data_IF_818494051546
#
_entry.id   IF_818494051546
#
_cell.length_a   1.000
_cell.length_b   1.000
_cell.length_c   1.000
_cell.angle_alpha   90.00
_cell.angle_beta   90.00
_cell.angle_gamma   90.00
#
_symmetry.space_group_name_H-M   'P 1'
#
loop_
_entity.id
_entity.type
_entity.pdbx_description
1 polymer ?
#
# COMPACT_ATOMS: atom_id res chain seq x y z
N UNK A 1 12.44 -10.00 -46.60
CA UNK A 1 12.93 -11.49 -45.51
C UNK A 1 11.94 -11.51 -44.72
N UNK A 2 11.03 -12.61 -44.09
CA UNK A 2 10.08 -13.07 -43.73
C UNK A 2 10.03 -12.25 -41.97
N UNK A 3 9.15 -11.98 -42.14
CA UNK A 3 8.68 -11.86 -40.23
C UNK A 3 7.70 -13.07 -39.69
N UNK A 4 8.54 -13.62 -38.83
CA UNK A 4 8.07 -14.55 -38.41
C UNK A 4 7.35 -14.22 -37.36
N UNK A 5 5.81 -14.47 -37.42
CA UNK A 5 4.96 -14.13 -35.89
C UNK A 5 5.01 -15.79 -35.13
N UNK A 6 4.69 -15.43 -34.38
CA UNK A 6 5.06 -16.45 -33.03
C UNK A 6 3.46 -16.08 -32.40
N UNK A 7 2.25 -17.16 -32.53
CA UNK A 7 0.95 -16.90 -32.51
C UNK A 7 1.02 -18.06 -31.46
N UNK A 8 0.68 -17.85 -29.91
CA UNK A 8 0.06 -18.51 -28.97
C UNK A 8 -1.20 -18.97 -29.21
N UNK A 9 -1.30 -20.26 -29.85
CA UNK A 9 -2.89 -20.79 -29.79
C UNK A 9 -3.57 -21.37 -28.37
N UNK A 10 -4.68 -21.50 -28.60
CA UNK A 10 -5.75 -21.92 -27.68
C UNK A 10 -5.34 -23.60 -26.65
N UNK A 11 -5.31 -24.13 -27.66
CA UNK A 11 -4.82 -25.72 -27.35
C UNK A 11 -3.77 -26.13 -28.59
N UNK A 12 -2.37 -26.54 -27.81
CA UNK A 12 -0.97 -26.99 -28.96
C UNK A 12 0.37 -26.44 -28.16
N UNK A 13 1.19 -27.61 -27.94
CA UNK A 13 2.20 -27.51 -28.03
C UNK A 13 3.34 -27.10 -28.85
N UNK A 14 3.52 -25.49 -29.40
CA UNK A 14 4.29 -24.81 -29.54
C UNK A 14 5.61 -25.18 -29.40
N UNK A 15 6.67 -25.97 -30.09
CA UNK A 15 7.76 -26.01 -29.56
C UNK A 15 9.04 -24.69 -30.14
N UNK A 16 9.22 -24.40 -28.45
CA UNK A 16 9.42 -22.39 -28.99
C UNK A 16 11.27 -22.49 -28.04
N UNK A 17 11.81 -22.35 -28.71
CA UNK A 17 13.57 -22.48 -28.38
C UNK A 17 13.64 -21.22 -27.62
N UNK A 18 14.25 -21.02 -26.77
CA UNK A 18 14.82 -19.84 -25.65
C UNK A 18 13.82 -18.80 -25.04
N UNK A 19 12.87 -18.69 -25.69
CA UNK A 19 11.60 -17.93 -24.70
C UNK A 19 10.87 -18.63 -24.11
N UNK A 20 10.87 -19.77 -23.84
CA UNK A 20 10.11 -21.04 -22.58
C UNK A 20 11.30 -20.58 -21.85
N UNK A 21 12.30 -20.24 -21.32
CA UNK A 21 12.96 -20.31 -20.66
C UNK A 21 12.70 -18.50 -19.42
N UNK A 22 12.75 -17.55 -20.26
CA UNK A 22 11.97 -16.27 -19.37
C UNK A 22 10.23 -16.83 -19.14
N UNK A 23 9.56 -17.38 -19.70
CA UNK A 23 8.69 -17.39 -19.51
C UNK A 23 8.29 -18.60 -18.55
N UNK A 24 9.41 -19.21 -18.77
CA UNK A 24 9.37 -20.37 -17.42
C UNK A 24 10.31 -19.91 -16.32
N UNK A 25 10.87 -19.12 -16.20
CA UNK A 25 11.64 -18.78 -14.93
C UNK A 25 10.18 -17.66 -14.35
N UNK A 26 9.47 -17.22 -15.21
CA UNK A 26 8.75 -15.96 -14.24
C UNK A 26 7.40 -17.14 -14.12
N UNK A 27 7.02 -18.45 -14.69
CA UNK A 27 6.15 -19.18 -14.46
C UNK A 27 6.87 -20.20 -13.15
N UNK A 28 7.92 -20.06 -13.12
CA UNK A 28 8.65 -20.88 -12.04
C UNK A 28 8.81 -20.37 -10.34
N UNK A 29 8.64 -19.15 -10.70
CA UNK A 29 8.86 -18.70 -9.47
C UNK A 29 7.32 -18.13 -9.58
N UNK A 30 6.28 -18.34 -9.82
CA UNK A 30 4.94 -18.14 -10.35
C UNK A 30 4.14 -19.63 -9.55
N UNK A 31 4.84 -20.60 -9.11
CA UNK A 31 3.94 -21.70 -8.84
C UNK A 31 2.41 -22.02 -8.34
N UNK A 32 1.95 -20.45 -7.75
CA UNK A 32 0.68 -20.31 -7.16
C UNK A 32 -0.30 -19.82 -7.94
N UNK A 33 0.60 -19.03 -9.24
CA UNK A 33 -0.28 -17.77 -10.00
C UNK A 33 -0.32 -18.33 -10.90
N UNK A 34 -1.57 -17.71 -11.78
CA UNK A 34 -1.86 -17.91 -13.24
C UNK A 34 -2.07 -16.56 -13.85
N UNK A 35 -1.70 -16.81 -15.07
CA UNK A 35 -2.10 -15.75 -16.29
C UNK A 35 -3.26 -16.44 -16.92
N UNK A 36 -4.07 -15.32 -17.01
CA UNK A 36 -5.80 -15.53 -17.44
C UNK A 36 -5.72 -15.22 -19.12
N UNK A 37 -4.74 -14.70 -19.65
CA UNK A 37 -4.69 -14.15 -21.34
C UNK A 37 -3.53 -14.34 -21.69
N UNK A 38 -2.61 -15.08 -21.48
CA UNK A 38 -1.11 -15.18 -21.85
C UNK A 38 -1.28 -15.01 -23.84
N UNK A 39 -2.37 -15.50 -24.35
CA UNK A 39 -2.44 -14.88 -25.60
C UNK A 39 -2.61 -13.52 -26.19
N UNK A 40 -2.38 -12.55 -25.23
CA UNK A 40 -2.54 -11.14 -25.63
C UNK A 40 -1.45 -10.97 -25.30
N UNK A 41 -0.22 -11.36 -25.54
CA UNK A 41 1.06 -10.90 -25.33
C UNK A 41 1.59 -11.76 -26.35
N UNK A 42 2.70 -10.88 -27.46
CA UNK A 42 3.10 -10.95 -28.32
C UNK A 42 4.76 -10.89 -28.35
N UNK A 43 5.12 -11.94 -28.60
CA UNK A 43 6.90 -11.69 -28.30
C UNK A 43 7.21 -11.32 -30.24
N UNK A 44 8.29 -10.60 -29.43
CA UNK A 44 9.51 -10.24 -31.37
C UNK A 44 10.79 -9.98 -30.50
N UNK A 45 11.55 -10.88 -31.17
CA UNK A 45 13.24 -10.42 -31.47
C UNK A 45 13.25 -8.48 -31.70
N UNK A 46 14.30 -8.11 -31.05
CA UNK A 46 14.49 -6.61 -30.65
C UNK A 46 15.53 -6.59 -32.00
N UNK A 47 15.69 -5.60 -32.38
CA UNK A 47 16.83 -4.80 -33.11
C UNK A 47 18.34 -5.40 -33.36
N UNK A 48 18.68 -6.12 -31.74
CA UNK A 48 20.10 -6.24 -31.34
C UNK A 48 19.81 -7.81 -30.98
N UNK A 49 20.57 -8.28 -31.81
CA UNK A 49 21.15 -10.19 -31.24
C UNK A 49 21.33 -10.48 -30.01
N UNK A 50 20.25 -10.97 -29.51
CA UNK A 50 19.87 -11.38 -28.10
C UNK A 50 18.84 -10.62 -27.15
N UNK A 51 18.55 -9.87 -28.08
CA UNK A 51 17.01 -8.41 -27.39
C UNK A 51 15.72 -9.21 -27.30
N UNK A 52 15.01 -9.04 -26.89
CA UNK A 52 13.36 -9.50 -27.09
C UNK A 52 12.81 -8.10 -26.64
N UNK A 53 11.69 -7.71 -27.14
CA UNK A 53 10.79 -6.98 -27.21
C UNK A 53 9.54 -7.86 -27.08
N UNK A 54 8.45 -7.35 -26.35
CA UNK A 54 7.08 -7.67 -26.08
C UNK A 54 5.58 -6.44 -26.21
N UNK A 55 4.99 -6.86 -27.00
CA UNK A 55 3.43 -6.03 -26.50
C UNK A 55 2.08 -6.83 -26.56
N UNK A 56 1.53 -6.11 -26.08
CA UNK A 56 0.31 -6.67 -25.75
C UNK A 56 -0.99 -5.98 -26.34
N UNK A 57 -2.19 -7.02 -26.94
CA UNK A 57 -3.01 -6.11 -27.69
C UNK A 57 -4.17 -5.78 -26.95
N UNK A 58 -4.29 -6.27 -25.50
CA UNK A 58 -4.81 -6.13 -24.23
C UNK A 58 -4.60 -5.90 -22.83
N UNK A 59 -5.26 -5.54 -21.73
CA UNK A 59 -4.63 -5.56 -20.61
C UNK A 59 -4.10 -6.91 -20.18
N UNK A 60 -2.58 -7.35 -19.71
CA UNK A 60 -2.44 -8.63 -19.06
C UNK A 60 -2.88 -9.21 -17.47
N UNK A 61 -3.79 -10.29 -17.78
CA UNK A 61 -4.77 -10.24 -16.70
C UNK A 61 -3.47 -11.84 -15.57
N UNK A 62 -3.52 -11.33 -14.80
CA UNK A 62 -2.21 -12.14 -13.32
C UNK A 62 -3.45 -12.43 -12.69
N UNK A 63 -3.45 -13.29 -11.79
CA UNK A 63 -4.34 -13.79 -10.55
C UNK A 63 -2.94 -14.28 -9.40
N UNK A 64 -3.03 -13.58 -8.90
CA UNK A 64 -1.99 -13.55 -7.31
C UNK A 64 -2.25 -13.93 -5.96
N UNK A 65 -2.66 -15.42 -6.17
CA UNK A 65 -3.11 -16.46 -4.88
C UNK A 65 -2.59 -15.95 -3.89
N UNK A 66 -1.07 -15.40 -3.77
CA UNK A 66 -0.17 -15.97 -2.93
C UNK A 66 -0.78 -14.34 -1.92
N UNK A 67 -0.93 -13.25 -3.03
CA UNK A 67 -1.04 -11.69 -2.33
C UNK A 67 -2.90 -11.04 -2.16
N UNK A 68 -3.44 -12.92 -2.94
CA UNK A 68 -5.17 -12.47 -3.28
C UNK A 68 -5.14 -11.14 -3.94
N UNK A 69 -5.04 -10.87 -4.53
CA UNK A 69 -4.75 -10.07 -5.87
C UNK A 69 -5.31 -10.82 -7.51
N UNK A 70 -6.28 -10.09 -8.16
CA UNK A 70 -6.30 -10.15 -9.42
C UNK A 70 -5.51 -8.81 -10.36
N UNK A 71 -4.33 -8.85 -10.89
CA UNK A 71 -3.73 -7.93 -11.30
C UNK A 71 -3.72 -7.65 -13.00
N UNK A 72 -4.48 -6.57 -13.64
CA UNK A 72 -4.42 -6.03 -14.85
C UNK A 72 -3.64 -5.12 -15.34
N UNK A 73 -2.48 -5.56 -16.10
CA UNK A 73 -1.45 -4.62 -16.41
C UNK A 73 -1.36 -4.27 -17.89
N UNK A 74 -1.65 -3.06 -17.92
CA UNK A 74 -1.29 -2.39 -19.03
C UNK A 74 -0.08 -2.27 -20.08
N UNK A 75 0.09 -3.13 -20.71
CA UNK A 75 1.72 -3.58 -21.03
C UNK A 75 2.16 -2.17 -22.12
N UNK A 76 3.09 -1.19 -21.08
CA UNK A 76 3.68 -0.45 -22.28
C UNK A 76 4.96 -0.22 -23.19
N UNK A 77 5.74 -1.36 -22.18
CA UNK A 77 6.88 -1.89 -22.79
C UNK A 77 7.70 -2.56 -22.23
N UNK A 78 8.06 -3.60 -23.13
CA UNK A 78 8.67 -4.68 -22.27
C UNK A 78 10.27 -4.84 -23.26
N UNK A 79 11.27 -4.73 -23.07
CA UNK A 79 12.62 -4.94 -23.46
C UNK A 79 13.68 -6.09 -22.17
N UNK A 80 14.41 -7.14 -23.19
CA UNK A 80 14.78 -8.02 -22.71
C UNK A 80 15.93 -7.92 -23.23
N UNK A 81 17.84 -8.08 -22.73
CA UNK A 81 18.30 -7.83 -23.42
C UNK A 81 19.47 -8.98 -22.43
N UNK A 82 20.71 -9.43 -22.74
CA UNK A 82 21.46 -9.60 -21.99
C UNK A 82 22.38 -9.33 -20.88
N UNK A 83 22.04 -7.96 -20.64
CA UNK A 83 22.95 -6.63 -19.62
C UNK A 83 21.38 -6.18 -18.95
N UNK A 84 20.58 -6.19 -19.27
CA UNK A 84 19.66 -5.23 -18.73
C UNK A 84 17.66 -5.84 -18.77
N UNK A 85 16.92 -5.71 -18.22
CA UNK A 85 15.52 -5.71 -19.23
C UNK A 85 14.68 -4.32 -18.06
N UNK A 86 13.85 -4.43 -18.97
CA UNK A 86 12.70 -3.45 -19.15
C UNK A 86 11.41 -3.69 -19.02
N UNK A 87 10.25 -2.96 -17.90
CA UNK A 87 8.59 -4.08 -18.30
C UNK A 87 8.70 -2.32 -17.64
N UNK A 88 7.37 -1.63 -18.60
CA UNK A 88 6.65 -0.35 -18.26
C UNK A 88 5.16 -0.74 -18.28
N UNK A 89 4.63 -0.37 -17.56
CA UNK A 89 3.35 -0.97 -17.84
C UNK A 89 2.29 -0.05 -16.33
N UNK A 90 1.14 0.63 -17.00
CA UNK A 90 0.61 0.65 -15.07
C UNK A 90 -0.46 -0.57 -15.13
N UNK A 91 -0.46 -0.95 -13.18
CA UNK A 91 -1.05 -2.29 -12.88
C UNK A 91 -2.05 -1.77 -11.66
N UNK A 92 -3.51 -2.32 -12.60
CA UNK A 92 -4.87 -2.45 -11.61
C UNK A 92 -4.68 -3.41 -10.95
N UNK A 93 -5.28 -3.19 -9.09
CA UNK A 93 -5.59 -3.96 -8.46
C UNK A 93 -6.97 -4.24 -8.07
N UNK A 94 -7.31 -5.57 -8.05
CA UNK A 94 -8.49 -6.13 -7.38
C UNK A 94 -8.55 -6.89 -6.22
N UNK A 95 -8.62 -6.90 -5.01
CA UNK A 95 -8.48 -7.08 -4.07
C UNK A 95 -9.53 -8.58 -4.26
N UNK A 96 -9.24 -9.80 -4.17
CA UNK A 96 -9.98 -11.17 -3.98
C UNK A 96 -10.67 -11.40 -2.83
N UNK A 97 -11.86 -12.30 -3.04
CA UNK A 97 -12.42 -12.00 -1.80
C UNK A 97 -11.81 -13.70 -0.97
N UNK A 98 -11.91 -13.74 0.18
CA UNK A 98 -10.96 -14.52 0.91
C UNK A 98 -12.45 -15.26 0.99
N UNK A 99 -11.90 -17.10 1.17
CA UNK A 99 -12.72 -18.17 1.60
C UNK A 99 -12.94 -18.13 2.82
N UNK A 100 -11.47 -18.12 4.00
CA UNK A 100 -11.65 -17.77 5.17
C UNK A 100 -10.88 -16.90 6.02
N UNK A 101 -11.37 -16.50 6.91
CA UNK A 101 -10.16 -15.71 7.85
C UNK A 101 -8.92 -16.06 7.94
N UNK A 102 -8.25 -17.43 7.51
CA UNK A 102 -6.99 -17.93 7.91
C UNK A 102 -6.25 -17.45 6.37
N UNK A 103 -6.97 -17.55 5.26
CA UNK A 103 -6.65 -16.91 3.90
C UNK A 103 -5.88 -16.03 3.79
N UNK A 104 -7.38 -14.94 4.66
CA UNK A 104 -7.15 -13.71 4.72
C UNK A 104 -5.59 -13.17 4.99
N UNK A 105 -5.79 -13.59 6.79
CA UNK A 105 -4.50 -13.57 7.97
C UNK A 105 -3.24 -14.09 6.82
N UNK A 106 -3.23 -15.17 6.03
CA UNK A 106 -2.31 -15.78 5.12
C UNK A 106 -2.01 -14.30 3.76
N UNK A 107 -2.81 -14.21 3.73
CA UNK A 107 -2.32 -13.17 2.23
C UNK A 107 -1.96 -11.96 2.92
N UNK A 108 -2.46 -11.39 4.12
CA UNK A 108 -2.41 -9.85 5.33
C UNK A 108 -0.23 -10.01 5.00
N UNK A 109 -0.23 -11.42 5.59
CA UNK A 109 1.16 -11.75 6.07
C UNK A 109 2.05 -11.49 4.96
N UNK A 110 1.75 -12.19 3.95
CA UNK A 110 2.44 -12.08 2.79
C UNK A 110 2.85 -11.14 2.14
N UNK A 111 1.69 -9.83 1.84
CA UNK A 111 1.73 -8.83 1.41
C UNK A 111 2.26 -7.75 2.46
N UNK A 112 2.88 -7.43 3.62
CA UNK A 112 3.61 -6.90 4.42
C UNK A 112 5.04 -7.78 4.75
N UNK A 113 4.96 -9.05 4.25
CA UNK A 113 6.49 -9.57 3.90
C UNK A 113 6.99 -9.11 2.49
N UNK A 114 6.24 -8.88 1.35
CA UNK A 114 6.75 -8.59 0.49
C UNK A 114 7.24 -7.04 0.60
N UNK A 115 6.51 -6.45 1.17
CA UNK A 115 6.08 -4.77 1.32
C UNK A 115 8.09 -4.72 2.23
N UNK A 116 8.14 -5.36 3.09
CA UNK A 116 9.11 -4.72 4.41
C UNK A 116 10.44 -5.13 3.32
N UNK A 117 10.68 -6.05 2.26
CA UNK A 117 11.58 -5.99 0.96
C UNK A 117 11.61 -4.86 -0.29
N UNK A 118 10.62 -4.49 -0.09
CA UNK A 118 10.52 -3.42 -1.27
C UNK A 118 11.23 -2.49 -1.35
N UNK A 119 11.45 -1.85 -2.09
CA UNK A 119 12.07 -0.30 -2.39
C UNK A 119 10.85 0.37 -2.21
N UNK A 120 9.73 0.75 -1.79
CA UNK A 120 8.77 1.43 -1.19
C UNK A 120 9.11 1.24 -0.14
N UNK A 121 9.32 0.27 0.75
CA UNK A 121 9.89 0.64 2.05
C UNK A 121 11.11 0.90 2.46
N UNK A 122 12.22 0.69 1.47
CA UNK A 122 13.18 1.61 1.79
C UNK A 122 13.39 3.04 1.59
N UNK A 123 12.70 3.58 0.79
CA UNK A 123 12.47 4.66 0.12
C UNK A 123 11.78 5.57 1.69
N UNK A 124 10.78 4.76 2.09
CA UNK A 124 9.95 5.71 3.08
C UNK A 124 10.96 5.59 4.63
N UNK A 125 11.88 4.27 4.59
CA UNK A 125 12.66 4.66 5.79
C UNK A 125 13.50 5.32 5.42
N UNK A 126 14.08 5.84 4.69
CA UNK A 126 15.07 6.73 4.02
C UNK A 126 14.41 8.00 4.71
N UNK A 127 13.29 8.56 4.36
CA UNK A 127 12.68 9.81 4.44
C UNK A 127 12.43 10.15 5.96
N UNK A 128 12.46 9.00 6.92
CA UNK A 128 12.01 8.83 8.04
C UNK A 128 13.37 8.64 9.22
N UNK A 129 14.58 8.35 8.26
CA UNK A 129 15.96 8.07 8.80
C UNK A 129 15.65 6.82 9.65
N UNK A 130 15.61 5.55 9.40
CA UNK A 130 14.80 4.69 9.57
C UNK A 130 15.22 3.48 8.77
N UNK A 131 15.80 3.86 7.91
CA UNK A 131 16.62 2.80 7.02
C UNK A 131 17.33 1.66 7.31
N UNK A 132 18.33 1.38 8.21
CA UNK A 132 19.49 0.52 9.02
C UNK A 132 18.24 -0.42 10.28
N UNK A 133 17.42 0.68 10.89
CA UNK A 133 16.15 -0.16 11.90
C UNK A 133 15.48 -1.07 10.89
N UNK A 134 15.47 -0.44 9.83
CA UNK A 134 13.93 -1.16 8.83
C UNK A 134 15.01 -2.81 8.19
N UNK A 135 16.67 -2.27 8.31
CA UNK A 135 17.70 -3.84 8.11
C UNK A 135 18.18 -3.19 6.04
N UNK A 136 17.86 -2.22 5.93
CA UNK A 136 18.54 -1.64 4.39
C UNK A 136 19.96 -0.84 5.36
N UNK A 137 20.42 -1.83 4.59
CA UNK A 137 22.48 -0.86 4.66
C UNK A 137 22.68 -0.32 3.75
N UNK A 138 23.19 0.63 3.29
CA UNK A 138 23.60 0.97 1.73
C UNK A 138 25.21 1.55 2.05
N UNK A 139 25.54 0.77 0.67
CA UNK A 139 26.74 1.04 0.71
C UNK A 139 27.30 1.27 -1.02
N UNK A 140 28.56 2.32 -1.20
CA UNK A 140 29.04 2.67 -2.79
C UNK A 140 30.29 2.68 -2.82
N UNK A 141 30.32 2.39 -4.55
CA UNK A 141 31.49 2.08 -5.03
C UNK A 141 32.66 3.28 -4.05
N UNK A 142 33.46 2.87 -3.54
CA UNK A 142 35.16 3.42 -3.10
C UNK A 142 36.06 4.12 -4.68
N UNK A 143 36.13 5.12 -4.56
CA UNK A 143 37.17 5.70 -5.94
C UNK A 143 38.66 4.88 -5.87
N UNK A 144 39.02 4.67 -6.67
CA UNK A 144 39.69 3.99 -6.54
C UNK A 144 39.82 1.93 -6.65
N UNK A 145 39.06 1.71 -6.03
CA UNK A 145 38.45 0.47 -5.78
C UNK A 145 37.72 -0.38 -7.22
N UNK A 146 38.35 -1.62 -7.35
CA UNK A 146 37.50 -2.13 -8.17
C UNK A 146 35.99 -1.91 -9.19
N UNK A 147 35.77 -1.54 -10.07
CA UNK A 147 34.63 -0.97 -11.03
C UNK A 147 33.61 -2.21 -11.07
N UNK A 148 34.41 -3.23 -11.10
CA UNK A 148 33.61 -4.44 -11.97
C UNK A 148 33.35 -5.76 -10.38
N UNK A 149 32.43 -5.85 -10.40
CA UNK A 149 31.66 -6.68 -9.45
C UNK A 149 32.53 -8.28 -10.19
N UNK A 150 32.60 -8.14 -10.90
CA UNK A 150 33.50 -9.73 -11.18
C UNK A 150 34.84 -10.29 -10.61
N UNK A 151 35.73 -8.77 -9.97
CA UNK A 151 36.77 -8.44 -9.24
C UNK A 151 36.86 -9.02 -7.97
N UNK A 152 35.72 -8.48 -7.16
CA UNK A 152 35.10 -8.54 -5.56
C UNK A 152 35.14 -10.26 -5.42
N UNK A 153 35.79 -10.35 -3.99
CA UNK A 153 35.87 -11.40 -3.34
C UNK A 153 34.31 -11.54 -2.97
N UNK A 154 33.94 -13.02 -2.99
CA UNK A 154 33.12 -13.86 -2.27
C UNK A 154 32.71 -13.48 -1.29
N UNK A 155 33.45 -12.75 -0.04
CA UNK A 155 33.53 -12.40 0.94
C UNK A 155 33.31 -10.67 1.14
N UNK A 156 32.20 -10.59 1.87
CA UNK A 156 31.79 -8.99 2.18
C UNK A 156 32.76 -8.26 2.91
N UNK A 157 33.20 -8.81 4.02
CA UNK A 157 34.38 -8.67 4.91
C UNK A 157 35.32 -7.91 4.06
N UNK A 158 35.80 -8.52 3.14
CA UNK A 158 36.66 -8.44 2.51
C UNK A 158 37.06 -6.83 1.37
N UNK A 159 35.74 -6.76 1.41
CA UNK A 159 35.90 -5.96 0.18
C UNK A 159 35.13 -4.11 1.11
N UNK A 160 34.91 -3.96 2.48
CA UNK A 160 34.77 -3.13 3.38
C UNK A 160 35.72 -2.14 3.35
N UNK A 161 35.24 -0.97 2.99
CA UNK A 161 36.31 -0.19 3.30
C UNK A 161 37.61 -0.16 2.08
N UNK A 162 37.54 -1.79 1.35
CA UNK A 162 38.26 -2.03 0.01
C UNK A 162 38.05 -1.13 -1.17
N UNK A 163 36.53 -1.45 -1.65
CA UNK A 163 35.90 -1.64 -2.91
C UNK A 163 34.82 -0.73 -2.38
N UNK A 164 34.03 -1.11 -1.51
CA UNK A 164 32.71 -0.49 -0.97
C UNK A 164 32.70 0.25 0.17
N UNK A 165 32.11 1.36 0.77
CA UNK A 165 32.26 2.04 1.65
C UNK A 165 30.77 2.18 2.13
N UNK A 166 30.50 2.41 2.91
CA UNK A 166 28.79 2.80 3.50
C UNK A 166 28.77 3.70 3.20
N UNK A 167 27.53 3.82 2.54
CA UNK A 167 26.92 4.88 1.55
C UNK A 167 25.98 6.24 2.82
N UNK A 168 26.62 6.85 2.85
CA UNK A 168 26.43 8.13 3.99
C UNK A 168 26.88 9.68 3.33
N UNK A 169 25.81 9.82 2.58
CA UNK A 169 25.71 11.11 2.08
C UNK A 169 24.98 12.26 2.88
N UNK A 170 25.99 13.84 3.15
CA UNK A 170 26.05 14.69 3.89
C UNK A 170 23.86 14.99 4.26
N UNK A 171 23.76 14.72 2.61
CA UNK A 171 22.11 15.25 2.30
C UNK A 171 21.45 14.14 1.71
N UNK A 172 20.88 13.06 2.15
CA UNK A 172 20.14 12.01 1.46
C UNK A 172 18.81 12.38 1.15
N UNK A 173 18.19 12.72 1.93
CA UNK A 173 16.94 13.53 1.92
C UNK A 173 16.55 14.62 1.93
N UNK A 174 15.92 15.24 1.15
CA UNK A 174 15.31 16.87 0.87
C UNK A 174 13.94 16.80 0.38
N UNK A 175 12.81 17.95 1.32
CA UNK A 175 11.49 18.14 1.03
C UNK A 175 11.69 18.31 -0.54
N UNK A 176 10.76 18.27 -1.27
CA UNK A 176 10.47 18.44 -2.85
C UNK A 176 9.70 19.92 -3.13
N UNK A 177 9.20 20.45 -4.19
CA UNK A 177 8.49 21.54 -4.38
C UNK A 177 6.91 21.61 -3.56
N UNK A 178 6.25 20.33 -3.95
CA UNK A 178 4.96 19.64 -3.20
C UNK A 178 4.89 19.31 -1.98
N UNK A 179 4.32 19.48 -1.38
CA UNK A 179 3.90 18.46 -0.07
C UNK A 179 3.68 16.89 0.36
N UNK A 180 4.48 16.63 1.02
CA UNK A 180 3.98 15.12 1.22
C UNK A 180 5.08 14.10 0.18
N UNK A 181 5.90 15.27 -0.80
CA UNK A 181 6.75 14.74 -1.88
C UNK A 181 8.44 15.13 -1.43
N UNK A 182 9.09 14.14 -1.44
CA UNK A 182 10.47 14.13 -1.26
C UNK A 182 11.41 14.03 -2.49
N UNK A 183 13.20 14.60 -2.69
CA UNK A 183 14.25 14.00 -3.07
C UNK A 183 14.76 13.21 -2.28
N UNK A 184 15.37 12.03 -3.25
CA UNK A 184 16.94 11.52 -2.22
C UNK A 184 17.63 11.06 -3.55
N UNK A 185 18.72 11.87 -2.96
CA UNK A 185 20.45 11.76 -3.36
C UNK A 185 20.77 10.50 -3.95
N UNK A 186 20.68 9.90 -4.88
CA UNK A 186 21.72 8.48 -4.66
C UNK A 186 22.13 8.72 -6.17
N UNK A 187 23.64 9.12 -5.52
CA UNK A 187 24.96 8.82 -7.00
C UNK A 187 25.39 7.73 -6.72
N UNK A 188 26.05 7.31 -8.27
CA UNK A 188 26.54 6.35 -8.86
C UNK A 188 25.92 5.15 -8.53
N UNK A 189 26.22 3.48 -8.22
CA UNK A 189 25.38 2.41 -8.33
C UNK A 189 25.97 2.21 -6.60
N UNK A 190 24.34 1.78 -6.24
CA UNK A 190 24.23 1.83 -5.07
C UNK A 190 24.12 0.13 -4.30
N UNK A 191 25.02 -0.15 -3.65
CA UNK A 191 24.47 -1.36 -2.96
C UNK A 191 23.60 -2.00 -1.77
N UNK A 192 22.88 -2.49 -1.80
CA UNK A 192 21.79 -2.65 -0.88
C UNK A 192 21.72 -3.86 -0.30
N UNK A 193 21.87 -4.19 1.25
CA UNK A 193 22.11 -5.01 2.17
C UNK A 193 20.83 -4.82 2.81
N UNK A 194 19.79 -5.94 2.60
CA UNK A 194 18.69 -5.80 3.33
C UNK A 194 18.67 -7.52 4.28
N UNK A 195 19.18 -6.74 5.94
CA UNK A 195 19.35 -7.40 6.70
C UNK A 195 18.21 -8.48 7.43
N UNK A 196 17.21 -7.98 7.24
CA UNK A 196 16.10 -8.76 7.92
C UNK A 196 15.60 -9.67 7.02
N UNK A 197 15.83 -9.92 5.59
CA UNK A 197 15.52 -11.34 4.95
C UNK A 197 16.74 -12.38 4.60
N UNK A 198 16.60 -13.57 4.22
CA UNK A 198 16.71 -14.31 3.66
C UNK A 198 17.38 -14.33 2.56
N UNK A 199 18.34 -14.98 1.82
CA UNK A 199 18.78 -15.12 0.49
C UNK A 199 18.17 -16.49 0.23
N UNK A 200 17.69 -16.72 -0.86
CA UNK A 200 18.06 -18.24 -1.65
C UNK A 200 19.05 -18.63 -1.98
N UNK A 201 19.90 -17.69 -3.10
CA UNK A 201 21.33 -17.84 -3.60
C UNK A 201 22.28 -16.44 -2.89
N UNK A 202 23.16 -16.80 -2.01
CA UNK A 202 23.59 -15.62 -1.45
C UNK A 202 24.77 -14.81 -2.29
N UNK A 203 25.09 -13.56 -2.30
CA UNK A 203 25.78 -12.86 -2.89
C UNK A 203 27.25 -13.26 -2.64
N UNK A 204 27.02 -12.90 -1.15
CA UNK A 204 28.44 -13.18 -0.22
C UNK A 204 28.27 -14.69 0.22
N UNK A 205 29.29 -15.19 0.54
CA UNK A 205 29.14 -15.88 1.65
C UNK A 205 29.11 -16.13 3.22
N UNK A 206 29.87 -14.61 3.55
CA UNK A 206 29.54 -14.35 4.54
C UNK A 206 28.41 -13.10 5.00
N UNK A 207 27.40 -13.01 4.00
CA UNK A 207 26.09 -12.06 3.99
C UNK A 207 24.98 -13.13 3.46
N UNK A 208 24.33 -14.01 4.87
CA UNK A 208 23.19 -14.65 4.12
C UNK A 208 21.89 -14.01 3.90
N UNK A 209 21.83 -12.77 3.07
CA UNK A 209 21.09 -11.91 3.47
C UNK A 209 20.97 -11.17 2.14
N UNK A 210 19.03 -10.90 1.83
CA UNK A 210 19.36 -10.32 0.32
C UNK A 210 20.29 -8.89 0.00
N UNK A 211 20.78 -9.17 -1.16
CA UNK A 211 21.56 -8.16 -1.47
C UNK A 211 20.88 -7.54 -3.15
N UNK A 212 21.28 -6.00 -3.38
CA UNK A 212 20.65 -5.89 -4.35
C UNK A 212 21.28 -4.47 -4.90
N UNK A 213 21.50 -4.08 -6.45
CA UNK A 213 21.85 -3.08 -6.66
C UNK A 213 20.92 -1.69 -7.34
N UNK A 214 21.36 -0.52 -6.95
CA UNK A 214 19.94 0.13 -7.37
C UNK A 214 21.40 1.43 -8.39
N UNK A 215 20.86 2.07 -9.63
CA UNK A 215 21.47 2.95 -10.33
C UNK A 215 20.23 4.26 -10.64
N UNK A 216 20.51 5.41 -10.06
CA UNK A 216 19.52 6.71 -10.10
C UNK A 216 20.11 6.85 -11.38
N UNK A 217 18.98 7.72 -11.98
CA UNK A 217 19.04 8.37 -14.01
C UNK A 217 19.25 9.58 -12.74
N UNK A 218 20.30 10.47 -13.64
CA UNK A 218 20.49 11.83 -12.44
C UNK A 218 21.70 11.39 -10.99
N UNK A 219 20.96 10.71 -10.68
CA UNK A 219 21.05 10.41 -8.84
C UNK A 219 20.41 11.18 -7.87
N UNK A 220 19.13 11.81 -8.39
CA UNK A 220 17.87 11.68 -8.21
C UNK A 220 16.85 11.43 -8.02
N UNK A 221 16.15 10.95 -7.07
CA UNK A 221 14.76 10.20 -6.95
C UNK A 221 13.52 11.40 -6.36
N UNK A 222 12.46 10.82 -6.90
CA UNK A 222 11.53 11.87 -6.23
C UNK A 222 10.96 10.67 -5.62
N UNK A 223 9.82 11.19 -4.64
CA UNK A 223 9.47 10.00 -3.88
C UNK A 223 7.99 10.94 -2.99
N UNK A 224 6.99 9.82 -2.89
CA UNK A 224 6.28 10.58 -1.96
C UNK A 224 6.58 9.83 -0.48
N UNK A 225 5.77 10.89 0.80
CA UNK A 225 5.61 10.33 2.06
C UNK A 225 5.43 8.80 2.20
N UNK A 226 4.85 7.80 1.45
CA UNK A 226 4.65 6.58 1.79
C UNK A 226 5.97 5.65 1.24
N UNK A 227 6.93 6.59 0.33
CA UNK A 227 7.95 5.57 -0.31
C UNK A 227 7.72 5.62 -1.82
N UNK A 228 6.51 5.68 -2.16
CA UNK A 228 6.06 5.44 -3.59
C UNK A 228 6.92 6.43 -4.40
N UNK A 229 7.64 5.70 -5.82
CA UNK A 229 8.81 6.02 -6.63
C UNK A 229 7.40 6.89 -7.49
N UNK A 230 8.01 8.48 -8.10
CA UNK A 230 7.06 9.12 -9.04
C UNK A 230 7.13 8.65 -10.39
N UNK A 231 8.86 8.29 -10.51
CA UNK A 231 9.44 8.21 -11.88
C UNK A 231 10.24 6.79 -11.94
N UNK A 232 9.58 5.59 -12.07
CA UNK A 232 9.82 4.76 -11.72
C UNK A 232 11.20 4.11 -13.08
N UNK A 233 10.78 4.92 -14.29
CA UNK A 233 12.12 4.44 -14.92
C UNK A 233 13.57 5.35 -14.89
N UNK A 234 13.24 6.25 -13.44
CA UNK A 234 14.30 6.43 -13.20
C UNK A 234 15.25 5.77 -12.71
N UNK A 235 15.13 4.38 -12.46
CA UNK A 235 15.45 3.47 -11.36
C UNK A 235 15.83 1.91 -12.32
N UNK A 236 16.78 2.07 -12.18
CA UNK A 236 17.33 0.69 -12.51
C UNK A 236 18.22 -0.52 -10.99
N UNK A 237 17.14 -1.61 -11.44
CA UNK A 237 17.45 -1.84 -9.89
C UNK A 237 17.90 -3.52 -10.24
N UNK A 238 19.04 -4.57 -9.58
CA UNK A 238 19.17 -5.49 -10.10
C UNK A 238 19.69 -6.39 -8.93
N UNK A 239 19.38 -7.89 -9.07
CA UNK A 239 19.35 -8.87 -6.96
C UNK A 239 18.19 -9.16 -6.97
N UNK A 240 18.19 -9.33 -6.14
CA UNK A 240 16.79 -9.25 -5.09
C UNK A 240 15.60 -8.38 -5.35
N UNK A 241 16.18 -7.51 -5.34
CA UNK A 241 14.68 -6.08 -5.18
C UNK A 241 14.19 -6.43 -7.13
N UNK A 242 14.90 -6.81 -7.95
CA UNK A 242 14.74 -6.86 -9.10
C UNK A 242 14.01 -8.04 -9.88
N UNK A 243 14.08 -9.56 -9.18
CA UNK A 243 14.44 -10.88 -9.89
C UNK A 243 12.36 -10.72 -9.71
N UNK A 244 11.65 -10.20 -8.79
CA UNK A 244 10.37 -10.53 -8.41
C UNK A 244 9.37 -9.34 -8.70
N UNK A 245 9.83 -7.82 -9.62
CA UNK A 245 8.91 -7.00 -9.45
C UNK A 245 7.35 -7.17 -10.17
N UNK A 246 7.30 -7.78 -11.18
CA UNK A 246 5.89 -7.74 -11.67
C UNK A 246 4.86 -8.71 -10.50
N UNK A 247 5.62 -9.84 -9.91
CA UNK A 247 5.00 -10.83 -9.31
C UNK A 247 4.61 -10.37 -7.55
N UNK A 248 5.60 -10.06 -7.17
CA UNK A 248 5.55 -8.91 -6.26
C UNK A 248 4.87 -7.23 -6.08
N UNK A 249 4.00 -6.97 -6.87
CA UNK A 249 3.52 -5.70 -7.07
C UNK A 249 2.61 -5.69 -6.13
N UNK A 250 2.95 -4.71 -5.01
CA UNK A 250 1.65 -3.89 -4.55
C UNK A 250 0.84 -2.92 -5.02
N UNK A 251 -0.65 -2.53 -4.83
CA UNK A 251 -0.90 -1.66 -5.27
C UNK A 251 -0.49 0.15 -4.72
N UNK A 252 -0.01 1.09 -5.49
CA UNK A 252 0.18 1.96 -4.93
C UNK A 252 0.20 2.62 -3.82
N UNK A 253 -1.25 2.29 -3.35
CA UNK A 253 -1.51 3.45 -2.16
C UNK A 253 -2.09 1.88 -0.90
N UNK A 254 -1.32 0.79 -1.19
CA UNK A 254 -0.93 -0.68 -0.10
C UNK A 254 0.00 0.24 1.03
N UNK A 255 -1.32 0.27 2.20
CA UNK A 255 -0.79 0.65 3.32
C UNK A 255 -0.12 -0.12 4.24
N UNK A 256 1.28 -0.61 4.33
CA UNK A 256 1.36 -1.39 5.06
C UNK A 256 1.92 -1.48 6.13
N UNK A 257 1.92 -0.22 6.88
CA UNK A 257 1.83 0.13 8.09
C UNK A 257 -0.03 0.10 8.89
N UNK A 258 -0.94 0.04 8.41
CA UNK A 258 -1.84 -0.73 8.60
C UNK A 258 -1.74 -2.03 8.52
N UNK A 259 -1.27 -2.66 7.78
CA UNK A 259 -1.31 -4.01 7.47
C UNK A 259 -0.84 -4.52 8.79
N UNK A 260 0.60 -4.15 9.12
CA UNK A 260 1.62 -5.04 9.96
C UNK A 260 0.81 -4.62 11.40
N UNK A 261 0.73 -3.55 11.23
CA UNK A 261 -0.36 -2.53 12.98
C UNK A 261 -1.51 -3.79 13.37
N UNK A 262 -2.20 -3.90 12.46
CA UNK A 262 -3.91 -5.18 12.38
C UNK A 262 -2.94 -6.26 12.86
N UNK A 263 -2.35 -6.93 11.81
CA UNK A 263 -1.84 -8.24 12.42
C UNK A 263 -1.08 -8.45 13.98
N UNK A 264 -0.66 -7.07 13.97
CA UNK A 264 0.01 -7.60 15.05
C UNK A 264 -1.15 -7.31 16.52
N UNK A 265 -2.21 -7.02 16.28
CA UNK A 265 -3.01 -5.95 17.01
C UNK A 265 -3.41 -7.21 18.53
N UNK A 266 -3.67 -6.63 19.52
CA UNK A 266 -3.91 -7.52 20.79
C UNK A 266 -5.29 -6.81 20.21
N UNK A 267 -5.88 -7.80 20.54
CA UNK A 267 -7.81 -7.70 20.73
C UNK A 267 -8.17 -7.06 21.73
N UNK A 268 -7.55 -6.05 22.31
CA UNK A 268 -8.11 -5.76 23.47
C UNK A 268 -9.29 -4.76 23.62
N UNK A 269 -10.48 -4.72 24.51
CA UNK A 269 -11.63 -3.79 24.40
C UNK A 269 -11.02 -2.25 23.88
N UNK A 270 -10.17 -1.60 24.47
CA UNK A 270 -9.39 -0.29 24.35
C UNK A 270 -9.54 0.05 22.89
N UNK A 271 -8.88 -1.46 21.72
CA UNK A 271 -8.43 -1.28 20.20
C UNK A 271 -10.09 -0.63 19.46
N UNK A 272 -11.04 -1.54 20.10
CA UNK A 272 -12.09 -1.50 19.49
C UNK A 272 -13.23 -0.14 19.64
N UNK A 273 -12.82 0.41 21.22
CA UNK A 273 -13.83 1.76 21.37
C UNK A 273 -13.99 2.51 20.47
N UNK A 274 -14.98 3.11 20.42
CA UNK A 274 -15.56 3.96 19.61
C UNK A 274 -15.90 5.43 20.24
N UNK A 275 -15.56 6.64 19.99
CA UNK A 275 -15.88 8.07 20.88
C UNK A 275 -16.35 8.83 19.50
N UNK A 276 -18.02 9.61 20.19
CA UNK A 276 -19.11 10.07 19.37
C UNK A 276 -18.58 11.48 19.93
N UNK A 277 -18.60 12.26 18.68
CA UNK A 277 -18.66 13.69 19.32
C UNK A 277 -19.69 14.25 17.99
N UNK A 278 -20.27 15.23 18.53
CA UNK A 278 -21.39 15.68 17.40
C UNK A 278 -21.81 17.19 18.00
N UNK A 279 -21.79 17.60 16.61
CA UNK A 279 -21.85 19.41 16.76
C UNK A 279 -23.23 19.65 16.01
N UNK A 280 -24.18 20.79 16.61
CA UNK A 280 -25.13 21.03 15.89
C UNK A 280 -24.83 22.52 15.49
N UNK A 281 -26.06 22.76 14.32
CA UNK A 281 -25.51 24.28 13.60
C UNK A 281 -25.80 25.49 14.44
N UNK A 282 -26.97 25.16 15.10
CA UNK A 282 -27.10 26.32 16.21
C UNK A 282 -27.25 26.11 17.69
N UNK A 283 -27.67 26.70 19.11
CA UNK A 283 -27.56 26.59 19.91
C UNK A 283 -27.97 26.42 20.32
N UNK A 284 -29.71 26.65 19.88
CA UNK A 284 -31.27 26.33 20.34
C UNK A 284 -31.81 26.53 18.78
N UNK A 285 -33.09 26.18 19.23
CA UNK A 285 -34.20 25.55 17.78
C UNK A 285 -35.57 26.05 18.23
N UNK A 286 -36.21 25.85 17.11
CA UNK A 286 -37.97 25.93 17.31
C UNK A 286 -38.76 24.85 16.94
N UNK A 287 -39.54 24.62 17.87
CA UNK A 287 -40.56 22.75 17.27
C UNK A 287 -40.40 23.08 15.60
N UNK A 288 -40.30 22.18 14.65
CA UNK A 288 -40.66 22.07 13.43
C UNK A 288 -38.87 22.10 12.91
N UNK A 289 -38.17 22.94 13.05
CA UNK A 289 -36.65 23.48 12.67
C UNK A 289 -36.28 22.19 12.07
N UNK A 290 -35.55 22.31 11.10
CA UNK A 290 -34.22 21.28 10.81
C UNK A 290 -33.24 21.74 11.23
N UNK A 291 -32.68 20.41 12.36
CA UNK A 291 -31.47 20.94 13.08
C UNK A 291 -30.36 19.96 12.21
N UNK A 292 -29.22 20.72 11.67
CA UNK A 292 -28.09 20.07 11.21
C UNK A 292 -26.96 19.86 11.75
N UNK A 293 -26.58 18.87 11.98
CA UNK A 293 -25.40 18.45 12.20
C UNK A 293 -24.28 17.62 11.49
N UNK A 294 -23.41 17.95 12.28
CA UNK A 294 -21.81 17.11 11.99
C UNK A 294 -21.54 16.25 13.04
N UNK A 295 -21.40 14.72 12.97
CA UNK A 295 -20.54 13.97 14.13
C UNK A 295 -19.18 13.52 13.61
N UNK A 296 -18.56 13.16 14.73
CA UNK A 296 -17.02 12.69 14.16
C UNK A 296 -16.63 11.60 14.91
N UNK A 297 -15.87 10.67 14.70
CA UNK A 297 -15.57 9.66 15.73
C UNK A 297 -14.02 9.46 15.67
N UNK A 298 -14.05 9.64 17.09
CA UNK A 298 -12.67 8.73 17.58
C UNK A 298 -12.42 7.68 17.89
N UNK A 299 -11.23 6.94 16.79
CA UNK A 299 -11.28 5.69 17.22
C UNK A 299 -10.55 5.05 17.76
N UNK A 300 -10.48 4.17 19.35
CA UNK A 300 -9.49 3.80 20.04
C UNK A 300 -8.24 3.44 19.49
N UNK A 301 -8.27 2.63 18.15
CA UNK A 301 -7.50 2.14 17.05
C UNK A 301 -7.76 3.09 15.85
N UNK A 302 -7.38 3.90 15.03
CA UNK A 302 -7.89 4.43 13.69
C UNK A 302 -7.71 3.57 12.34
N UNK A 303 -6.70 2.58 12.69
CA UNK A 303 -6.27 1.62 11.78
C UNK A 303 -7.92 0.56 11.29
N UNK A 304 -8.36 0.55 12.34
CA UNK A 304 -9.54 -0.20 12.52
C UNK A 304 -11.21 0.40 12.32
N UNK A 305 -10.72 1.69 11.85
CA UNK A 305 -12.45 2.65 11.08
C UNK A 305 -12.73 1.60 10.38
N UNK A 306 -12.17 1.25 9.57
CA UNK A 306 -12.95 0.16 8.06
C UNK A 306 -13.36 -1.33 8.72
N UNK A 307 -13.22 -1.68 10.11
CA UNK A 307 -14.11 -2.84 10.62
C UNK A 307 -14.91 -2.88 11.24
N UNK A 308 -14.81 -1.05 12.11
CA UNK A 308 -15.42 -0.69 12.95
C UNK A 308 -17.27 -0.18 12.75
N UNK A 309 -18.23 0.44 13.22
CA UNK A 309 -19.41 0.40 13.04
C UNK A 309 -20.17 1.38 12.04
N UNK A 310 -21.09 1.05 11.20
CA UNK A 310 -20.54 2.10 9.36
C UNK A 310 -22.42 2.63 9.77
N UNK A 311 -23.20 2.43 10.96
CA UNK A 311 -24.65 3.37 11.16
C UNK A 311 -24.16 3.79 12.58
N UNK A 312 -24.24 5.53 12.64
CA UNK A 312 -24.81 6.43 13.38
C UNK A 312 -26.00 6.37 13.75
N UNK A 313 -26.56 6.20 15.20
CA UNK A 313 -27.81 6.61 15.42
C UNK A 313 -27.77 7.67 16.23
N UNK A 314 -28.49 8.56 15.68
CA UNK A 314 -28.70 9.82 16.44
C UNK A 314 -30.44 10.35 16.80
N UNK A 315 -30.22 10.27 18.32
CA UNK A 315 -31.62 10.57 18.68
C UNK A 315 -32.15 11.46 19.71
N UNK A 316 -33.59 11.91 19.77
CA UNK A 316 -34.13 12.83 20.50
C UNK A 316 -34.67 12.59 21.63
N UNK A 317 -34.13 12.72 22.67
CA UNK A 317 -34.92 12.27 24.26
C UNK A 317 -35.23 13.53 25.10
N UNK A 318 -35.92 13.22 25.94
CA UNK A 318 -36.67 14.08 27.14
C UNK A 318 -35.36 14.06 28.26
N UNK A 319 -36.30 15.07 29.23
CA UNK A 319 -34.85 14.83 30.11
C UNK A 319 -35.52 13.63 31.19
N UNK A 320 -36.75 13.11 30.81
CA UNK A 320 -37.37 11.20 31.65
C UNK A 320 -36.40 10.93 31.05
N UNK A 321 -35.58 10.81 29.82
CA UNK A 321 -35.42 10.00 28.84
C UNK A 321 -36.09 9.49 27.88
N UNK A 322 -37.47 9.64 27.99
CA UNK A 322 -38.19 9.05 27.16
C UNK A 322 -37.94 9.41 26.06
N UNK A 323 -38.19 8.50 24.70
CA UNK A 323 -38.03 8.66 23.07
C UNK A 323 -38.98 9.69 22.42
N UNK A 324 -38.20 10.25 21.94
CA UNK A 324 -39.04 10.80 20.98
C UNK A 324 -38.71 11.02 19.12
N UNK A 325 -37.87 10.81 18.62
CA UNK A 325 -37.28 10.03 17.42
C UNK A 325 -36.05 9.67 17.11
N UNK A 326 -35.69 8.87 16.09
CA UNK A 326 -34.41 8.28 15.78
C UNK A 326 -34.55 8.63 14.04
N UNK A 327 -33.27 8.74 13.76
CA UNK A 327 -32.46 8.41 12.38
C UNK A 327 -31.20 7.68 12.61
N UNK A 328 -31.11 7.59 11.54
CA UNK A 328 -29.53 6.57 11.23
C UNK A 328 -29.33 7.30 10.05
N UNK A 329 -27.96 7.22 10.29
CA UNK A 329 -26.82 7.66 9.06
C UNK A 329 -25.85 6.96 8.60
N UNK A 330 -25.28 7.15 7.67
CA UNK A 330 -24.11 6.05 7.23
C UNK A 330 -22.86 6.96 7.64
N UNK A 331 -21.82 6.16 8.39
CA UNK A 331 -20.63 6.65 8.75
C UNK A 331 -19.62 6.79 7.17
N UNK A 332 -19.28 7.90 6.78
CA UNK A 332 -18.27 7.67 6.17
C UNK A 332 -16.79 8.52 6.32
N UNK A 333 -15.27 7.48 6.58
CA UNK A 333 -14.14 8.33 6.93
C UNK A 333 -14.51 8.79 8.07
N UNK A 334 -15.02 8.03 9.53
CA UNK A 334 -15.42 8.36 10.75
C UNK A 334 -16.13 9.71 10.64
N UNK A 335 -16.79 10.06 9.88
CA UNK A 335 -17.40 11.49 10.09
C UNK A 335 -19.11 11.47 9.49
N UNK A 336 -19.79 11.78 9.73
CA UNK A 336 -21.27 11.97 9.60
C UNK A 336 -21.78 13.18 9.65
N UNK A 337 -22.70 13.65 8.44
CA UNK A 337 -23.44 15.10 8.23
C UNK A 337 -24.67 14.67 7.83
N UNK A 338 -26.02 15.17 8.58
CA UNK A 338 -27.00 14.74 8.58
C UNK A 338 -27.77 16.32 8.95
N UNK A 339 -29.00 16.12 8.64
CA UNK A 339 -30.20 17.02 9.40
C UNK A 339 -31.31 15.60 10.18
N UNK A 340 -31.97 16.06 11.06
CA UNK A 340 -32.91 15.85 11.53
C UNK A 340 -34.01 16.99 11.52
N UNK A 341 -35.52 17.06 11.19
CA UNK A 341 -36.70 17.85 11.55
C UNK A 341 -37.01 17.54 12.41
N UNK A 342 -36.58 18.09 13.66
CA UNK A 342 -37.62 18.93 15.04
C UNK A 342 -39.30 18.67 14.77
N UNK A 343 -39.80 17.24 15.41
CA UNK A 343 -41.84 17.58 15.99
C UNK A 343 -42.00 19.13 15.74
N UNK A 344 -43.04 19.27 15.04
CA UNK A 344 -43.53 20.03 15.91
C UNK A 344 -44.29 20.05 17.42
N UNK A 345 -44.63 18.65 17.39
CA UNK A 345 -44.97 18.55 19.06
C UNK A 345 -44.30 18.61 20.06
N UNK A 346 -43.41 19.06 19.93
CA UNK A 346 -42.35 19.43 20.90
C UNK A 346 -42.81 20.41 21.64
N UNK A 347 -42.52 20.42 22.87
CA UNK A 347 -43.42 20.96 24.07
C UNK A 347 -42.22 21.24 25.00
N UNK A 348 -41.50 20.49 25.42
CA UNK A 348 -40.27 21.38 26.64
C UNK A 348 -39.39 21.64 26.12
N UNK A 349 -38.68 22.64 26.95
CA UNK A 349 -37.89 23.67 26.69
C UNK A 349 -36.49 23.15 26.77
N UNK A 350 -36.34 21.56 26.91
CA UNK A 350 -34.72 21.21 27.07
C UNK A 350 -34.87 19.55 26.63
N UNK A 351 -34.60 19.00 26.02
CA UNK A 351 -34.15 18.08 24.93
C UNK A 351 -32.98 17.74 25.16
N UNK A 352 -32.50 15.95 24.71
CA UNK A 352 -31.29 15.55 24.59
C UNK A 352 -30.83 15.13 23.45
N UNK A 353 -29.93 15.46 22.59
CA UNK A 353 -29.62 14.81 21.35
C UNK A 353 -28.50 13.71 21.94
N UNK A 354 -28.93 12.23 21.58
CA UNK A 354 -28.10 11.18 21.94
C UNK A 354 -27.45 10.39 20.55
N UNK A 355 -26.31 9.98 20.43
CA UNK A 355 -25.85 9.56 19.59
C UNK A 355 -24.69 8.39 19.84
N UNK A 356 -25.22 7.07 19.53
CA UNK A 356 -24.28 5.74 19.28
C UNK A 356 -24.42 5.13 18.16
N UNK A 357 -23.68 4.19 18.05
CA UNK A 357 -23.31 3.15 17.33
C UNK A 357 -23.82 1.77 17.91
N UNK A 358 -24.28 0.83 17.52
CA UNK A 358 -24.87 -0.99 18.06
C UNK A 358 -23.55 -0.79 18.87
N UNK A 359 -22.63 -1.01 18.67
CA UNK A 359 -21.26 -1.09 19.21
C UNK A 359 -21.08 -0.46 20.36
N UNK A 360 -21.09 0.44 20.45
CA UNK A 360 -21.12 1.31 21.57
C UNK A 360 -22.41 0.64 23.25
N UNK A 361 -23.43 -0.12 23.06
CA UNK A 361 -24.03 -0.19 23.19
C UNK A 361 -23.95 -1.48 24.10
N UNK A 362 -22.32 -2.46 23.75
CA UNK A 362 -21.91 -3.50 25.04
C UNK A 362 -21.06 -2.65 25.71
N UNK A 363 -20.93 -1.23 25.68
CA UNK A 363 -20.18 -0.56 27.18
C UNK A 363 -20.87 0.47 28.12
N UNK A 364 -22.42 0.57 27.50
CA UNK A 364 -23.68 0.95 28.59
C UNK A 364 -23.35 2.39 28.40
N UNK A 365 -24.46 3.44 29.02
CA UNK A 365 -24.86 4.98 28.77
C UNK A 365 -23.97 5.66 28.65
N UNK A 366 -23.14 5.38 29.31
CA UNK A 366 -21.45 6.24 29.63
C UNK A 366 -20.76 6.59 28.01
N UNK A 367 -21.40 5.59 27.15
CA UNK A 367 -19.95 5.70 25.86
C UNK A 367 -20.94 6.39 24.58
N UNK A 368 -22.42 6.74 25.38
CA UNK A 368 -22.97 7.42 24.62
C UNK A 368 -22.51 8.61 24.14
N UNK A 369 -22.49 9.58 23.15
CA UNK A 369 -22.64 10.72 23.20
C UNK A 369 -23.93 11.26 24.01
N UNK A 370 -24.47 12.65 24.36
CA UNK A 370 -25.37 13.29 24.90
C UNK A 370 -25.10 14.46 25.02
N UNK A 371 -25.84 15.64 24.51
CA UNK A 371 -25.98 16.96 24.98
C UNK A 371 -27.14 17.70 25.03
N UNK A 372 -27.41 18.63 25.58
CA UNK A 372 -28.28 19.73 25.69
C UNK A 372 -29.06 19.71 24.87
N UNK A 373 -30.35 19.83 24.23
CA UNK A 373 -30.95 20.89 22.96
C UNK A 373 -31.71 21.74 23.60
N UNK A 374 -31.43 22.90 23.04
CA UNK A 374 -32.33 24.17 23.65
C UNK A 374 -33.48 23.80 22.84
N UNK A 375 -34.85 24.15 22.87
CA UNK A 375 -36.15 24.14 22.11
C UNK A 375 -37.02 24.97 22.85
N UNK A 376 -36.90 26.58 21.98
CA UNK A 376 -37.36 27.50 22.10
C UNK A 376 -38.88 27.72 21.77
N UNK A 377 -39.96 28.11 22.69
CA UNK A 377 -41.17 28.58 22.75
C UNK A 377 -41.44 29.38 21.93
N UNK A 378 -42.19 29.60 20.94
CA UNK A 378 -42.56 30.90 20.01
C UNK A 378 -43.60 31.79 21.17
N UNK A 379 -44.11 31.32 22.45
CA UNK A 379 -44.90 32.41 23.30
C UNK A 379 -43.72 33.00 24.07
N UNK A 380 -42.75 32.76 24.44
CA UNK A 380 -41.83 33.15 25.28
C UNK A 380 -41.10 34.57 24.52
N UNK A 381 -41.72 36.10 24.79
CA UNK A 381 -40.91 37.08 24.39
C UNK A 381 -40.45 37.85 25.51
#
# INVERSE_FOLDING_TARGET
MSKSKLHATKHGNVTLGNSKIFFLEMTRLLRSRSFKNPWAIDFAEGKEKGTFVATAIQPIEIINNHLGYKISFDLKEFYDAPTNYRIIGAARFEEMKPESETQKTTWDQNRAEVYRKSPMNMFRAMITNKQEQEGFFLYGDKAGGSASMNMRSDIFANELGKSVVPYKPAQLVTPADKPGEYLINLKGRIEIHYQKGYAQVNTYADAPYPVSWLEVNKGIVRVRENGMVLNPQDLVFSGDMDQKRISTLLPLDYDAEKAIQLQNLVRTAANFQEKIYLHTDKPYYYAGDPLFFKAYFNYGNPYLRDELSKVLHVELITENRDFVLQKKFPIRDGIVVGNITLPDSLNQEKYFIRAYTNWNKNYGPKHYFTASLGILSPFQR
#
